data_IF_857735992725
#
_entry.id   IF_857735992725
#
_cell.length_a   1.000
_cell.length_b   1.000
_cell.length_c   1.000
_cell.angle_alpha   90.00
_cell.angle_beta   90.00
_cell.angle_gamma   90.00
#
_symmetry.space_group_name_H-M   'P 1'
#
loop_
_entity.id
_entity.type
_entity.pdbx_description
1 polymer ?
#
# COMPACT_ATOMS: atom_id res chain seq x y z
N UNK A 1 -14.13 -0.11 -5.07
CA UNK A 1 -12.26 -0.01 -5.79
C UNK A 1 -11.52 0.77 -4.40
N UNK A 2 -10.30 0.21 -4.43
CA UNK A 2 -9.41 1.04 -3.11
C UNK A 2 -8.23 1.69 -4.08
N UNK A 3 -7.53 2.82 -3.43
CA UNK A 3 -6.67 3.03 -4.31
C UNK A 3 -5.63 3.52 -2.88
N UNK A 4 -4.33 3.90 -3.56
CA UNK A 4 -3.19 4.74 -2.82
C UNK A 4 -3.26 6.03 -3.15
N UNK A 5 -2.53 7.00 -2.29
CA UNK A 5 -2.79 8.74 -2.26
C UNK A 5 -2.54 9.10 -3.78
N UNK A 6 -1.47 8.34 -4.08
CA UNK A 6 -1.00 8.85 -5.55
C UNK A 6 -1.38 8.29 -6.93
N UNK A 7 -2.65 7.36 -6.56
CA UNK A 7 -3.17 6.60 -7.64
C UNK A 7 -2.53 5.68 -8.31
N UNK A 8 -1.55 5.37 -8.22
CA UNK A 8 -0.44 4.54 -8.93
C UNK A 8 -0.88 2.69 -8.25
N UNK A 9 -1.59 2.89 -7.06
CA UNK A 9 -2.18 1.29 -7.18
C UNK A 9 -3.54 1.27 -6.87
N UNK A 10 -4.15 0.53 -7.96
CA UNK A 10 -5.64 0.69 -7.32
C UNK A 10 -5.98 -1.14 -7.37
N UNK A 11 -6.65 -0.88 -6.47
CA UNK A 11 -7.05 -2.65 -6.07
C UNK A 11 -8.77 -2.93 -6.29
N UNK A 12 -9.33 -3.45 -7.25
CA UNK A 12 -10.68 -3.79 -7.45
C UNK A 12 -11.09 -4.74 -6.77
N UNK A 13 -11.84 -5.41 -5.73
CA UNK A 13 -12.57 -6.06 -5.01
C UNK A 13 -14.20 -6.34 -5.73
N UNK A 14 -14.78 -7.12 -5.78
CA UNK A 14 -16.71 -7.14 -5.92
C UNK A 14 -17.02 -6.49 -4.22
N UNK A 15 -18.22 -5.74 -4.87
CA UNK A 15 -18.79 -4.74 -4.00
C UNK A 15 -19.12 -5.60 -2.94
N UNK A 16 -18.33 -4.20 -1.79
CA UNK A 16 -18.26 -4.40 -0.07
C UNK A 16 -17.67 -5.94 -0.04
N UNK A 17 -16.31 -6.39 -0.64
CA UNK A 17 -15.85 -7.36 -0.24
C UNK A 17 -14.71 -7.43 0.73
N UNK A 18 -15.01 -6.75 1.71
CA UNK A 18 -13.85 -6.21 2.17
C UNK A 18 -14.25 -6.35 4.04
N UNK A 19 -13.56 -7.65 4.58
CA UNK A 19 -13.79 -7.95 5.90
C UNK A 19 -12.63 -7.09 6.72
N UNK A 20 -13.12 -6.37 7.84
CA UNK A 20 -12.09 -6.39 8.84
C UNK A 20 -11.32 -7.62 9.51
N UNK A 21 -10.27 -7.54 9.78
CA UNK A 21 -9.27 -8.59 10.21
C UNK A 21 -8.37 -7.94 11.15
N UNK A 22 -8.44 -8.84 12.58
CA UNK A 22 -7.04 -8.28 13.52
C UNK A 22 -6.22 -9.16 12.97
N UNK A 23 -4.94 -9.02 13.51
CA UNK A 23 -3.92 -9.44 13.49
C UNK A 23 -3.83 -10.71 14.30
N UNK A 24 -4.77 -10.97 15.29
CA UNK A 24 -4.83 -12.77 15.79
C UNK A 24 -6.03 -12.97 15.23
N UNK A 25 -6.50 -12.84 14.30
CA UNK A 25 -7.65 -14.03 13.44
C UNK A 25 -6.44 -14.05 12.21
N UNK A 26 -6.12 -13.81 12.35
CA UNK A 26 -4.76 -14.05 10.46
C UNK A 26 -3.70 -15.04 11.14
N UNK A 27 -3.43 -15.81 12.75
CA UNK A 27 -2.27 -16.93 13.05
C UNK A 27 -1.18 -16.13 12.30
N UNK A 28 -0.30 -14.89 12.88
CA UNK A 28 0.28 -14.63 12.06
C UNK A 28 1.73 -14.83 13.29
N UNK A 29 2.70 -14.82 12.67
CA UNK A 29 3.83 -15.62 13.26
C UNK A 29 4.51 -14.35 14.08
N UNK A 30 5.44 -14.16 14.63
CA UNK A 30 6.00 -13.27 16.17
C UNK A 30 6.43 -12.38 15.04
N UNK A 31 7.52 -12.72 13.56
CA UNK A 31 7.69 -12.33 12.82
C UNK A 31 7.12 -11.33 12.09
N UNK A 32 6.17 -11.82 11.51
CA UNK A 32 5.03 -11.50 10.75
C UNK A 32 4.60 -10.02 11.59
N UNK A 33 4.06 -10.10 12.74
CA UNK A 33 3.58 -9.35 13.64
C UNK A 33 4.80 -7.88 13.64
N UNK A 34 5.71 -7.98 13.63
CA UNK A 34 6.39 -6.95 14.24
C UNK A 34 6.89 -5.90 12.72
N UNK A 35 6.36 -6.56 11.58
CA UNK A 35 6.73 -5.55 9.96
C UNK A 35 5.14 -4.47 10.04
N UNK A 36 6.07 -3.11 9.61
CA UNK A 36 5.02 -2.16 9.46
C UNK A 36 3.62 -2.50 8.73
N UNK A 37 3.60 -3.23 7.63
CA UNK A 37 2.40 -3.54 7.27
C UNK A 37 1.11 -4.46 8.21
N UNK A 38 1.63 -5.04 8.83
CA UNK A 38 0.77 -5.96 9.53
C UNK A 38 0.02 -5.34 11.34
N UNK A 39 1.19 -4.16 11.55
CA UNK A 39 0.77 -2.96 12.22
C UNK A 39 -0.21 -2.01 11.81
N UNK A 40 -0.36 -2.08 11.02
CA UNK A 40 -1.66 -0.98 10.39
C UNK A 40 -2.93 -1.45 10.33
N UNK A 41 -4.14 -0.67 10.49
CA UNK A 41 -5.24 -1.41 10.20
C UNK A 41 -5.25 -1.72 8.85
N UNK A 42 -5.96 -3.18 8.67
CA UNK A 42 -5.87 -3.82 7.42
C UNK A 42 -7.46 -4.45 7.73
N UNK A 43 -7.40 -4.58 6.12
CA UNK A 43 -8.92 -5.37 6.02
C UNK A 43 -8.33 -6.39 5.04
N UNK A 44 -9.55 -7.42 4.99
CA UNK A 44 -9.36 -9.16 3.72
C UNK A 44 -10.09 -8.71 3.16
N UNK A 45 -9.82 -8.93 1.80
CA UNK A 45 -10.42 -8.99 0.64
C UNK A 45 -10.67 -10.40 0.17
N UNK A 46 -12.16 -10.41 0.31
CA UNK A 46 -12.83 -11.88 0.02
C UNK A 46 -12.16 -12.24 -1.77
N UNK A 47 -13.29 -11.95 -2.49
CA UNK A 47 -12.99 -11.85 -3.70
C UNK A 47 -12.43 -10.66 -4.59
N UNK A 48 -11.05 -10.67 -5.15
CA UNK A 48 -10.32 -10.08 -5.55
C UNK A 48 -10.66 -9.77 -7.13
N UNK A 49 -10.98 -9.00 -7.94
CA UNK A 49 -10.66 -9.10 -9.26
C UNK A 49 -9.46 -8.44 -9.66
N UNK A 50 -9.24 -7.42 -9.56
CA UNK A 50 -7.84 -6.92 -9.84
C UNK A 50 -6.95 -5.97 -8.78
N UNK A 51 -5.32 -6.37 -9.05
CA UNK A 51 -4.36 -5.00 -8.49
C UNK A 51 -3.72 -4.68 -9.77
N UNK A 52 -4.36 -3.54 -10.09
CA UNK A 52 -3.39 -2.60 -10.97
C UNK A 52 -2.32 -1.61 -10.46
N UNK A 53 -1.04 -1.69 -11.41
CA UNK A 53 -0.09 -0.76 -10.77
C UNK A 53 0.25 0.16 -12.29
N UNK A 54 0.11 1.26 -12.58
CA UNK A 54 -0.03 2.04 -13.25
C UNK A 54 1.73 1.62 -13.28
N UNK A 55 2.18 2.08 -12.83
CA UNK A 55 4.03 2.24 -12.61
C UNK A 55 4.87 1.46 -11.48
N UNK A 56 4.86 -0.18 -12.10
CA UNK A 56 5.46 -0.69 -11.53
C UNK A 56 6.87 -0.87 -10.34
N UNK A 57 7.67 0.21 -11.08
CA UNK A 57 8.98 0.90 -11.03
C UNK A 57 8.85 1.61 -9.67
N UNK A 58 7.67 2.10 -9.10
CA UNK A 58 7.35 2.95 -7.76
C UNK A 58 6.38 1.84 -6.72
N UNK A 59 6.56 0.73 -6.72
CA UNK A 59 6.19 -0.32 -5.72
C UNK A 59 7.75 -1.27 -5.53
N UNK A 60 7.36 -1.11 -3.94
CA UNK A 60 8.32 -2.20 -3.77
C UNK A 60 7.73 -3.51 -3.12
N UNK A 61 8.43 -4.38 -3.33
CA UNK A 61 7.79 -5.69 -2.68
C UNK A 61 8.97 -6.25 -1.64
N UNK A 62 8.47 -6.49 -0.52
CA UNK A 62 8.51 -7.36 0.53
C UNK A 62 8.18 -8.70 0.99
N UNK A 63 8.91 -9.84 1.30
CA UNK A 63 8.94 -10.94 1.78
C UNK A 63 9.17 -10.84 3.83
N UNK A 64 7.89 -11.76 3.63
CA UNK A 64 7.85 -11.08 5.35
C UNK A 64 6.86 -12.64 5.66
N UNK A 65 7.65 -13.80 5.77
CA UNK A 65 7.04 -15.19 6.21
C UNK A 65 6.46 -15.40 4.88
N UNK A 66 5.55 -15.86 5.18
CA UNK A 66 4.26 -16.30 4.36
C UNK A 66 3.57 -14.98 3.36
N UNK A 67 3.94 -14.02 3.42
CA UNK A 67 3.36 -12.96 2.70
C UNK A 67 4.64 -12.15 2.17
N UNK A 68 3.87 -11.40 0.58
CA UNK A 68 4.68 -10.62 0.03
C UNK A 68 3.78 -9.10 0.16
N UNK A 69 4.40 -8.47 1.21
CA UNK A 69 3.36 -6.57 1.34
C UNK A 69 4.37 -5.93 0.14
N UNK A 70 3.69 -4.70 0.07
CA UNK A 70 3.70 -4.00 -1.45
C UNK A 70 3.29 -2.86 -1.22
N UNK A 71 4.53 -1.90 -1.04
CA UNK A 71 4.66 -0.44 -0.95
C UNK A 71 4.67 0.58 -2.00
N UNK A 72 3.59 1.64 -1.96
CA UNK A 72 3.64 2.53 -2.95
C UNK A 72 4.92 3.40 -3.05
N UNK A 73 5.92 3.57 -3.29
CA UNK A 73 6.92 4.71 -3.30
C UNK A 73 7.17 6.02 -3.16
N UNK A 74 5.87 6.66 -4.35
CA UNK A 74 5.60 7.70 -4.39
C UNK A 74 5.08 8.21 -3.13
N UNK A 75 4.04 7.52 -2.94
CA UNK A 75 3.21 8.41 -1.75
C UNK A 75 3.26 7.63 -0.29
N UNK A 76 4.85 6.60 -0.30
CA UNK A 76 5.08 6.09 0.82
C UNK A 76 3.62 5.40 1.80
N UNK A 77 3.10 4.69 0.91
CA UNK A 77 2.08 3.84 1.57
C UNK A 77 1.98 2.56 1.35
N UNK A 78 2.13 1.64 2.74
CA UNK A 78 2.14 0.06 2.10
C UNK A 78 0.49 -0.06 2.11
N UNK A 79 0.36 -0.72 0.65
CA UNK A 79 -1.08 -0.83 0.45
C UNK A 79 -1.99 -2.31 0.83
N UNK A 80 -1.01 -3.11 0.05
CA UNK A 80 -1.54 -4.87 0.21
C UNK A 80 -0.63 -5.87 0.50
N UNK A 81 -0.65 -6.57 1.20
CA UNK A 81 -0.01 -8.13 1.25
C UNK A 81 -0.94 -9.23 0.69
N UNK A 82 0.06 -9.66 0.01
CA UNK A 82 -0.65 -11.27 -1.09
C UNK A 82 -0.04 -12.53 -0.12
N UNK A 83 -0.96 -13.70 0.52
CA UNK A 83 -0.46 -14.53 0.80
C UNK A 83 0.77 -15.57 -0.10
N UNK A 84 1.75 -15.78 0.36
CA UNK A 84 2.41 -16.82 -1.24
C UNK A 84 2.02 -17.85 -1.72
N UNK A 85 1.23 -18.70 -0.58
CA UNK A 85 0.53 -20.36 -1.00
C UNK A 85 -0.71 -19.51 -1.25
N UNK A 86 -1.48 -18.78 -0.72
CA UNK A 86 -2.77 -18.79 -1.73
C UNK A 86 -3.14 -17.48 -2.65
N UNK A 87 -2.34 -16.83 -2.68
CA UNK A 87 -2.71 -15.88 -4.12
C UNK A 87 -3.58 -15.02 -3.66
N UNK A 88 -4.30 -14.45 -4.94
CA UNK A 88 -5.54 -14.11 -5.46
C UNK A 88 -6.37 -13.94 -3.94
N UNK A 89 -6.50 -15.50 -3.84
CA UNK A 89 -7.64 -16.06 -2.30
C UNK A 89 -7.38 -15.88 -1.24
N UNK A 90 -6.17 -14.89 -0.98
CA UNK A 90 -5.88 -14.23 0.35
C UNK A 90 -4.98 -13.19 0.31
N UNK A 91 -5.70 -12.26 0.01
CA UNK A 91 -4.83 -10.66 -0.17
C UNK A 91 -6.01 -9.42 1.01
N UNK A 92 -4.74 -8.98 1.88
CA UNK A 92 -4.66 -7.84 2.66
C UNK A 92 -4.67 -6.33 2.32
N UNK A 93 -5.37 -5.92 2.08
CA UNK A 93 -5.77 -4.02 2.08
C UNK A 93 -5.21 -3.26 3.38
N UNK A 94 -4.55 -1.96 3.27
CA UNK A 94 -4.68 -1.37 4.23
C UNK A 94 -5.64 -0.18 4.80
N UNK A 95 -6.16 -0.51 5.40
CA UNK A 95 -7.44 0.60 5.37
C UNK A 95 -6.74 2.42 5.30
N UNK A 96 -5.74 2.63 5.30
CA UNK A 96 -5.22 3.82 4.54
C UNK A 96 -5.18 4.21 3.13
N UNK A 97 -6.15 3.20 2.55
CA UNK A 97 -6.09 3.03 0.88
C UNK A 97 -7.58 4.21 0.98
N UNK A 98 -7.73 5.03 -0.31
CA UNK A 98 -8.88 5.88 -0.64
C UNK A 98 -9.98 5.00 -1.00
N UNK A 99 -10.70 5.75 -1.05
CA UNK A 99 -12.14 5.10 -1.51
C UNK A 99 -12.77 5.65 -2.88
N UNK A 100 -13.64 5.33 -3.36
CA UNK A 100 -14.21 5.92 -4.69
C UNK A 100 -14.16 7.18 -5.05
N UNK A 101 -14.75 7.86 -3.81
CA UNK A 101 -15.30 9.57 -4.07
C UNK A 101 -13.86 9.79 -4.46
N UNK A 102 -13.56 9.27 -3.20
CA UNK A 102 -11.99 10.47 -3.35
C UNK A 102 -11.24 10.17 -4.14
N UNK A 103 -10.79 9.12 -4.95
CA UNK A 103 -10.21 8.74 -6.16
C UNK A 103 -10.73 9.70 -7.48
N UNK A 104 -11.77 9.70 -7.47
CA UNK A 104 -12.91 10.61 -8.50
C UNK A 104 -12.19 12.22 -8.44
N UNK A 105 -12.32 12.74 -7.46
CA UNK A 105 -12.04 14.03 -6.71
C UNK A 105 -10.32 14.05 -7.53
N UNK A 106 -9.31 13.40 -7.11
CA UNK A 106 -8.06 13.58 -7.36
C UNK A 106 -7.78 13.85 -8.86
N UNK A 107 -8.35 12.74 -9.66
CA UNK A 107 -8.27 12.68 -11.39
C UNK A 107 -8.63 13.78 -11.83
N UNK A 108 -9.28 14.79 -10.95
CA UNK A 108 -9.80 15.73 -11.30
C UNK A 108 -9.17 17.04 -10.77
N UNK A 109 -7.71 16.90 -10.38
CA UNK A 109 -7.10 18.17 -9.33
C UNK A 109 -6.18 18.07 -10.21
N UNK A 110 -5.38 19.47 -10.29
CA UNK A 110 -4.05 20.10 -11.28
C UNK A 110 -3.15 19.12 -10.81
N UNK A 111 -3.28 18.78 -9.57
CA UNK A 111 -1.75 18.13 -9.22
C UNK A 111 -1.86 16.20 -10.04
N UNK A 112 -2.81 15.53 -10.74
CA UNK A 112 -3.09 14.65 -11.59
C UNK A 112 -2.56 14.71 -12.80
N UNK A 113 -1.11 13.93 -12.96
CA UNK A 113 -0.38 13.68 -14.07
C UNK A 113 -1.30 13.08 -15.46
N UNK A 114 -2.13 13.82 -16.01
CA UNK A 114 -2.55 13.05 -17.19
C UNK A 114 -1.37 12.17 -17.76
N UNK A 115 -0.34 12.46 -18.32
CA UNK A 115 0.62 11.92 -18.89
C UNK A 115 1.22 10.31 -18.17
N UNK A 116 1.39 11.02 -17.12
CA UNK A 116 2.06 9.14 -15.74
C UNK A 116 0.63 8.93 -15.27
N UNK A 117 -0.51 9.20 -15.42
CA UNK A 117 -1.82 8.57 -14.74
C UNK A 117 -1.97 8.83 -12.90
N UNK A 118 -0.91 9.25 -12.16
CA UNK A 118 -0.68 9.44 -11.38
C UNK A 118 -0.54 10.67 -11.00
N UNK A 119 -0.34 10.90 -9.35
CA UNK A 119 -0.97 12.15 -8.36
C UNK A 119 1.00 12.40 -8.21
N UNK A 120 1.51 13.57 -8.68
CA UNK A 120 2.92 13.55 -8.34
C UNK A 120 2.38 14.48 -7.59
N UNK A 121 3.03 14.61 -5.92
CA UNK A 121 2.97 14.68 -4.39
C UNK A 121 3.77 16.13 -4.72
N UNK A 122 3.76 17.51 -4.66
CA UNK A 122 4.54 18.00 -4.34
C UNK A 122 4.75 18.04 -2.53
N UNK A 123 6.41 17.75 -2.57
CA UNK A 123 6.63 17.51 -0.84
C UNK A 123 6.23 18.44 -0.12
N UNK A 124 5.15 18.96 0.55
CA UNK A 124 4.33 19.64 1.59
C UNK A 124 3.01 18.95 1.99
N UNK A 125 3.53 18.04 2.58
CA UNK A 125 2.16 17.58 3.80
C UNK A 125 2.36 16.36 4.80
N UNK A 126 3.60 17.20 5.51
CA UNK A 126 4.37 16.42 6.56
C UNK A 126 3.81 17.36 7.26
N UNK A 127 2.50 16.83 8.03
CA UNK A 127 2.01 17.19 9.13
C UNK A 127 2.37 16.51 10.44
N UNK A 128 3.26 16.40 10.91
CA UNK A 128 2.80 16.34 12.64
C UNK A 128 3.78 15.07 13.27
N UNK A 129 5.06 14.70 12.99
CA UNK A 129 5.90 14.08 14.17
C UNK A 129 7.07 14.61 13.66
N UNK A 130 7.48 15.24 14.88
CA UNK A 130 9.12 15.49 15.13
C UNK A 130 9.20 13.99 15.70
N UNK A 131 10.47 13.82 14.79
CA UNK A 131 11.08 12.66 14.93
C UNK A 131 12.72 13.08 14.95
N UNK A 132 13.39 12.98 15.84
CA UNK A 132 14.98 13.24 15.93
C UNK A 132 15.40 12.09 15.85
N UNK A 133 16.45 11.79 15.12
CA UNK A 133 17.31 10.31 14.61
C UNK A 133 18.04 10.39 13.45
N UNK A 134 19.27 10.25 13.77
CA UNK A 134 20.80 10.43 12.69
C UNK A 134 20.46 9.62 11.36
N UNK A 135 20.76 10.61 10.53
CA UNK A 135 21.04 10.17 9.42
C UNK A 135 22.46 9.06 9.12
N UNK A 136 22.23 7.82 9.23
CA UNK A 136 23.35 7.28 8.65
C UNK A 136 23.00 7.18 7.27
N UNK A 137 24.15 7.84 6.25
CA UNK A 137 24.35 7.53 4.93
C UNK A 137 25.22 6.22 4.67
N UNK A 138 24.49 5.36 4.51
CA UNK A 138 25.52 4.14 3.42
C UNK A 138 25.56 4.36 2.07
N UNK A 139 27.09 4.88 1.73
CA UNK A 139 27.39 4.89 0.59
C UNK A 139 27.28 3.61 0.07
N UNK A 140 26.79 3.32 -1.37
CA UNK A 140 27.48 2.39 -1.94
C UNK A 140 28.21 2.44 -2.79
N UNK A 141 29.48 1.78 -2.85
CA UNK A 141 30.28 1.11 -3.57
C UNK A 141 30.26 0.55 -5.13
N UNK A 142 29.85 1.16 -5.84
CA UNK A 142 29.79 -0.07 -7.24
C UNK A 142 31.18 -0.69 -7.37
N UNK A 143 31.45 -1.61 -7.11
CA UNK A 143 32.79 -2.45 -7.84
C UNK A 143 32.46 -2.49 -9.54
#
# INVERSE_FOLDING_TARGET
MLSCNCLNIIIESKTNDFQQVTSDSLNLTEEEKKDFFFKQDIRQVNKLNTINMEHSGLVMSRTIGNWISHQCLNCDVYTHAIHRERGATCVLVSAKLLETPTITTLRSSDLFSNIFNVLISSEKEKSGEKQQGGSTFITFIIY
#
